data_IF_088240051506
#
_entry.id   IF_088240051506
#
_cell.length_a   1.000
_cell.length_b   1.000
_cell.length_c   1.000
_cell.angle_alpha   90.00
_cell.angle_beta   90.00
_cell.angle_gamma   90.00
#
_symmetry.space_group_name_H-M   'P 1'
#
loop_
_entity.id
_entity.type
_entity.pdbx_description
1 polymer ?
#
# COMPACT_ATOMS: atom_id res chain seq x y z
N UNK A 1 -53.41 10.55 -0.03
CA UNK A 1 -52.05 11.00 -0.27
C UNK A 1 -50.93 9.80 -0.38
N UNK A 2 -50.26 9.51 -1.94
CA UNK A 2 -49.79 8.95 -2.74
C UNK A 2 -48.03 9.21 -2.51
N UNK A 3 -47.67 7.98 -2.11
CA UNK A 3 -45.76 8.43 -1.80
C UNK A 3 -45.74 8.02 -2.84
N UNK A 4 -44.34 9.23 -3.66
CA UNK A 4 -43.59 8.48 -4.77
C UNK A 4 -42.33 7.02 -4.59
N UNK A 5 -42.48 6.96 -5.52
CA UNK A 5 -41.87 5.24 -5.71
C UNK A 5 -40.49 5.61 -6.74
N UNK A 6 -39.14 5.77 -5.61
CA UNK A 6 -38.20 5.77 -6.41
C UNK A 6 -37.21 5.17 -6.46
N UNK A 7 -38.12 4.51 -7.56
CA UNK A 7 -37.70 3.25 -8.49
C UNK A 7 -35.81 3.51 -8.98
N UNK A 8 -34.86 3.17 -7.70
CA UNK A 8 -33.38 3.12 -8.29
C UNK A 8 -33.31 2.17 -9.37
N UNK A 9 -32.79 2.64 -10.07
CA UNK A 9 -32.03 2.10 -11.21
C UNK A 9 -30.94 1.73 -11.12
N UNK A 10 -30.32 0.75 -10.06
CA UNK A 10 -29.08 0.16 -10.32
C UNK A 10 -29.31 -0.11 -11.23
N UNK A 11 -28.07 -0.65 -12.00
CA UNK A 11 -27.86 -0.63 -13.34
C UNK A 11 -27.11 -2.14 -12.65
N UNK A 12 -27.93 -3.02 -13.68
CA UNK A 12 -27.92 -4.44 -13.36
C UNK A 12 -26.53 -4.90 -13.92
N UNK A 13 -25.42 -5.25 -13.30
CA UNK A 13 -23.61 -5.63 -13.30
C UNK A 13 -24.19 -7.27 -13.65
N UNK A 14 -24.27 -7.21 -15.39
CA UNK A 14 -24.12 -8.37 -15.90
C UNK A 14 -22.97 -8.54 -15.23
N UNK A 15 -23.36 -10.10 -14.63
CA UNK A 15 -22.28 -11.02 -14.42
C UNK A 15 -21.50 -11.73 -15.35
N UNK A 16 -21.00 -11.00 -16.51
CA UNK A 16 -20.62 -11.02 -17.69
C UNK A 16 -19.14 -11.78 -16.34
N UNK A 17 -18.70 -13.04 -17.07
CA UNK A 17 -17.33 -13.81 -17.07
C UNK A 17 -16.46 -13.05 -15.91
N UNK A 18 -16.68 -12.78 -14.87
CA UNK A 18 -15.25 -11.67 -14.05
C UNK A 18 -14.76 -12.81 -13.13
N UNK A 19 -13.53 -12.34 -14.27
CA UNK A 19 -12.27 -13.51 -13.52
C UNK A 19 -11.94 -13.14 -11.70
N UNK A 20 -11.41 -13.86 -11.16
CA UNK A 20 -11.02 -14.00 -10.03
C UNK A 20 -10.22 -12.80 -9.69
N UNK A 21 -9.41 -12.38 -10.83
CA UNK A 21 -8.45 -10.86 -10.88
C UNK A 21 -9.71 -9.58 -10.86
N UNK A 22 -10.47 -10.03 -11.61
CA UNK A 22 -11.33 -8.80 -11.91
C UNK A 22 -11.91 -8.58 -10.38
N UNK A 23 -12.74 -9.81 -9.73
CA UNK A 23 -13.39 -9.54 -8.54
C UNK A 23 -12.19 -8.78 -7.39
N UNK A 24 -10.64 -9.28 -7.55
CA UNK A 24 -10.22 -8.92 -6.30
C UNK A 24 -9.39 -7.00 -6.87
N UNK A 25 -9.40 -6.99 -8.15
CA UNK A 25 -9.63 -6.04 -8.61
C UNK A 25 -10.73 -4.65 -8.06
N UNK A 26 -11.73 -4.87 -8.16
CA UNK A 26 -12.88 -4.69 -7.52
C UNK A 26 -12.44 -4.14 -5.92
N UNK A 27 -12.06 -4.95 -5.39
CA UNK A 27 -11.14 -4.52 -4.09
C UNK A 27 -10.86 -3.67 -3.49
N UNK A 28 -10.72 -2.17 -4.55
CA UNK A 28 -10.52 -1.00 -4.38
C UNK A 28 -10.54 -0.23 -5.70
N UNK A 29 -10.86 1.32 -5.26
CA UNK A 29 -11.42 1.78 -6.21
C UNK A 29 -10.38 2.49 -7.21
N UNK A 30 -10.38 2.86 -8.14
CA UNK A 30 -9.85 2.95 -9.00
C UNK A 30 -8.28 4.58 -8.59
N UNK A 31 -9.23 5.14 -8.04
CA UNK A 31 -8.03 6.62 -7.32
C UNK A 31 -7.04 5.85 -6.29
N UNK A 32 -7.64 5.19 -5.41
CA UNK A 32 -6.79 4.29 -4.76
C UNK A 32 -5.82 3.42 -5.34
N UNK A 33 -6.33 2.55 -6.53
CA UNK A 33 -5.35 1.85 -7.50
C UNK A 33 -3.81 2.35 -7.52
N UNK A 34 -4.57 4.02 -8.52
CA UNK A 34 -3.64 5.36 -8.50
C UNK A 34 -2.72 5.76 -7.97
N UNK A 35 -3.29 6.23 -6.25
CA UNK A 35 -2.53 6.12 -5.16
C UNK A 35 -1.19 5.21 -4.57
N UNK A 36 -2.30 3.67 -5.10
CA UNK A 36 -1.02 2.68 -4.43
C UNK A 36 0.07 2.60 -5.31
N UNK A 37 0.15 2.78 -6.88
CA UNK A 37 1.02 2.79 -8.10
C UNK A 37 1.92 3.79 -7.82
N UNK A 38 1.45 4.61 -7.32
CA UNK A 38 2.36 5.91 -6.88
C UNK A 38 3.45 5.85 -5.99
N UNK A 39 2.53 5.36 -4.33
CA UNK A 39 3.10 4.86 -3.58
C UNK A 39 4.33 3.71 -3.81
N UNK A 40 4.02 2.82 -4.29
CA UNK A 40 5.38 1.70 -4.81
C UNK A 40 6.27 2.03 -5.66
N UNK A 41 5.88 3.50 -6.60
CA UNK A 41 6.85 3.78 -7.34
C UNK A 41 7.75 5.08 -6.07
N UNK A 42 7.44 5.01 -5.16
CA UNK A 42 8.30 5.99 -4.71
C UNK A 42 9.38 5.32 -3.44
N UNK A 43 8.84 4.04 -3.19
CA UNK A 43 9.63 2.75 -2.66
C UNK A 43 10.77 2.30 -3.61
N UNK A 44 10.45 2.05 -4.82
CA UNK A 44 10.93 1.60 -6.27
C UNK A 44 12.23 2.59 -6.28
N UNK A 45 11.67 3.79 -6.48
CA UNK A 45 12.81 5.00 -6.81
C UNK A 45 14.04 5.20 -5.15
N UNK A 46 13.38 4.87 -3.95
CA UNK A 46 14.18 4.78 -3.13
C UNK A 46 15.19 3.35 -3.12
N UNK A 47 14.82 2.16 -3.18
CA UNK A 47 15.46 0.96 -3.44
C UNK A 47 16.49 1.10 -4.78
N UNK A 48 16.43 2.15 -5.45
CA UNK A 48 17.13 1.87 -6.89
C UNK A 48 18.45 3.16 -6.29
N UNK A 49 18.37 3.50 -5.36
CA UNK A 49 19.57 4.88 -4.80
C UNK A 49 19.70 4.68 -3.58
N UNK A 50 19.33 3.51 -2.77
CA UNK A 50 19.67 3.71 -1.51
C UNK A 50 19.62 1.91 -1.15
N UNK A 51 18.90 0.97 -2.05
CA UNK A 51 18.79 -0.13 -1.85
C UNK A 51 20.02 -1.21 -2.08
N UNK A 52 19.35 -2.29 -2.32
CA UNK A 52 20.08 -3.57 -2.55
C UNK A 52 19.23 -3.52 -4.29
N UNK A 53 20.13 -3.89 -5.44
CA UNK A 53 18.89 -4.39 -6.52
C UNK A 53 17.99 -5.84 -6.35
N UNK A 54 18.65 -6.72 -5.69
CA UNK A 54 17.96 -7.81 -5.66
C UNK A 54 16.93 -7.45 -4.82
N UNK A 55 16.18 -6.51 -4.54
CA UNK A 55 15.31 -5.96 -3.66
C UNK A 55 14.05 -5.76 -4.54
N UNK A 56 14.43 -5.65 -6.22
CA UNK A 56 13.37 -6.01 -7.17
C UNK A 56 13.59 -6.81 -7.69
N UNK A 57 12.69 -7.36 -8.60
CA UNK A 57 12.25 -8.24 -9.41
C UNK A 57 13.04 -7.60 -10.83
N UNK A 58 12.92 -9.00 -11.70
CA UNK A 58 13.23 -8.19 -13.24
C UNK A 58 12.71 -7.72 -14.10
N UNK A 59 11.03 -7.89 -13.48
CA UNK A 59 10.65 -7.23 -14.39
C UNK A 59 10.00 -5.07 -13.22
N UNK A 60 11.09 -5.26 -12.70
CA UNK A 60 11.22 -3.97 -11.95
C UNK A 60 9.80 -3.74 -10.47
N UNK A 61 8.58 -4.71 -10.64
CA UNK A 61 8.53 -4.57 -9.00
C UNK A 61 9.14 -4.63 -7.92
N UNK A 62 8.63 -4.68 -6.94
CA UNK A 62 9.56 -5.15 -5.59
C UNK A 62 9.07 -6.31 -5.46
N UNK A 63 10.33 -7.07 -4.90
CA UNK A 63 10.62 -8.12 -4.60
C UNK A 63 10.20 -8.70 -3.40
N UNK A 64 9.32 -8.89 -2.31
CA UNK A 64 8.95 -9.02 -1.52
C UNK A 64 9.57 -10.34 -0.66
N UNK A 65 10.21 -11.06 -1.26
CA UNK A 65 11.45 -11.70 -0.81
C UNK A 65 12.49 -11.15 -0.19
N UNK A 66 12.95 -10.33 -1.22
CA UNK A 66 14.19 -9.72 -0.42
C UNK A 66 13.59 -8.20 0.19
N UNK A 67 12.92 -7.80 -0.28
CA UNK A 67 12.44 -5.83 0.40
C UNK A 67 11.43 -6.48 1.69
N UNK A 68 12.59 -6.38 2.76
CA UNK A 68 11.55 -6.87 4.32
C UNK A 68 10.96 -5.43 4.98
N UNK A 69 10.65 -5.78 6.54
CA UNK A 69 10.07 -5.07 6.96
C UNK A 69 11.29 -3.65 7.57
N UNK A 70 12.31 -4.12 7.85
CA UNK A 70 13.82 -2.87 8.47
C UNK A 70 14.02 -2.32 6.85
N UNK A 71 13.84 -3.28 5.51
CA UNK A 71 14.41 -2.37 4.57
C UNK A 71 13.41 -1.45 4.08
N UNK A 72 12.15 -1.59 4.71
CA UNK A 72 10.66 -0.54 4.74
C UNK A 72 10.90 0.63 6.01
N UNK A 73 11.66 0.06 7.20
CA UNK A 73 12.15 1.32 8.42
C UNK A 73 13.15 2.10 7.70
N UNK A 74 14.05 1.62 7.01
CA UNK A 74 15.14 2.30 6.57
C UNK A 74 14.45 3.65 5.51
N UNK A 75 13.58 3.06 4.46
CA UNK A 75 12.73 4.03 3.56
C UNK A 75 12.03 5.18 4.27
N UNK A 76 11.41 4.39 5.73
CA UNK A 76 10.51 5.62 6.59
C UNK A 76 11.28 6.24 7.26
N UNK A 77 12.22 6.11 7.92
CA UNK A 77 13.29 6.88 8.45
C UNK A 77 14.25 8.22 7.54
N UNK A 78 14.55 7.74 6.06
CA UNK A 78 15.06 8.43 4.70
C UNK A 78 13.94 9.25 4.24
N UNK A 79 12.63 8.91 4.50
CA UNK A 79 11.27 9.78 3.94
C UNK A 79 11.52 11.06 4.75
N UNK A 80 11.37 10.55 6.00
CA UNK A 80 11.50 11.47 7.46
C UNK A 80 12.67 12.84 7.62
N UNK A 81 13.72 12.29 7.05
CA UNK A 81 15.00 12.60 7.08
C UNK A 81 15.02 14.01 6.02
N UNK A 82 14.46 13.59 4.48
CA UNK A 82 14.91 14.01 3.34
C UNK A 82 13.22 14.73 2.83
N UNK A 83 12.49 14.33 3.35
CA UNK A 83 11.21 14.63 2.46
C UNK A 83 10.64 15.69 3.42
N UNK A 84 9.64 16.38 3.12
CA UNK A 84 8.36 17.35 3.80
C UNK A 84 7.48 16.17 3.70
N UNK A 85 7.35 14.86 3.80
CA UNK A 85 6.12 14.30 3.83
C UNK A 85 5.27 13.96 4.71
N UNK A 86 4.37 14.05 5.06
CA UNK A 86 3.40 13.93 6.35
C UNK A 86 3.07 12.06 6.70
N UNK A 87 2.99 12.28 8.19
CA UNK A 87 2.93 10.43 8.41
C UNK A 87 1.87 10.30 8.01
N UNK A 88 0.33 10.37 7.11
CA UNK A 88 -0.49 9.90 6.54
C UNK A 88 0.42 9.70 5.19
N UNK A 89 1.24 10.39 4.95
CA UNK A 89 1.40 10.36 3.77
C UNK A 89 2.39 8.69 3.37
N UNK A 90 3.30 8.63 4.44
CA UNK A 90 3.99 7.01 4.71
C UNK A 90 3.31 6.68 5.09
N UNK A 91 1.97 6.53 5.81
CA UNK A 91 1.19 5.47 6.19
C UNK A 91 0.39 5.01 4.79
N UNK A 92 0.39 5.68 3.61
CA UNK A 92 -0.05 5.81 2.71
C UNK A 92 0.95 4.35 1.89
N UNK A 93 1.86 4.63 1.53
CA UNK A 93 3.18 4.24 1.26
C UNK A 93 3.14 2.70 1.82
N UNK A 94 2.64 2.08 3.25
CA UNK A 94 2.65 1.35 3.95
C UNK A 94 1.36 0.39 3.25
N UNK A 95 0.13 0.97 3.09
CA UNK A 95 -1.13 0.86 2.58
C UNK A 95 -0.56 0.14 1.40
N UNK A 96 -0.49 0.69 0.76
CA UNK A 96 0.25 0.04 -1.05
C UNK A 96 1.33 -0.74 -1.08
N UNK A 97 1.78 -0.90 0.06
CA UNK A 97 3.35 -2.04 0.15
C UNK A 97 2.04 -3.27 0.47
N UNK A 98 1.29 -3.03 1.55
CA UNK A 98 0.35 -4.04 2.58
C UNK A 98 -0.67 -4.81 1.12
N UNK A 99 -0.83 -4.09 0.33
CA UNK A 99 -1.54 -4.48 -0.91
C UNK A 99 -0.33 -5.22 -2.03
N UNK A 100 0.15 -4.70 -2.17
CA UNK A 100 1.09 -5.43 -2.76
C UNK A 100 1.09 -6.94 -2.44
N UNK A 101 1.50 -7.08 -1.21
CA UNK A 101 1.42 -8.27 -0.34
C UNK A 101 0.19 -9.38 -0.61
N UNK A 102 -1.04 -8.64 -0.64
CA UNK A 102 -2.31 -9.83 -0.95
C UNK A 102 -2.53 -9.87 -2.53
N UNK A 103 -1.82 -9.04 -3.53
CA UNK A 103 -1.78 -9.40 -4.65
C UNK A 103 -1.01 -10.06 -4.86
N UNK A 104 -0.24 -10.60 -4.47
CA UNK A 104 1.11 -11.89 -4.53
C UNK A 104 0.35 -12.99 -4.18
N UNK A 105 -0.85 -12.79 -3.10
CA UNK A 105 -0.86 -14.37 -2.18
C UNK A 105 -0.07 -14.23 -1.14
N UNK A 106 0.88 -13.70 -0.75
CA UNK A 106 2.35 -13.14 0.50
C UNK A 106 1.47 -12.91 1.97
N UNK A 107 1.43 -13.55 2.66
CA UNK A 107 0.89 -13.06 4.11
C UNK A 107 1.63 -11.80 4.17
N UNK A 108 0.72 -11.08 5.16
CA UNK A 108 1.76 -9.71 5.24
C UNK A 108 2.14 -10.10 6.86
N UNK A 109 3.48 -9.35 6.95
CA UNK A 109 3.76 -9.82 8.04
C UNK A 109 3.92 -9.25 9.25
N UNK A 110 3.50 -9.48 10.26
CA UNK A 110 2.45 -9.06 11.96
C UNK A 110 3.05 -7.80 12.03
N UNK A 111 4.87 -7.38 12.07
CA UNK A 111 5.16 -5.83 12.12
C UNK A 111 4.37 -5.05 11.54
N UNK A 112 3.77 -5.22 9.92
CA UNK A 112 3.01 -4.07 9.52
C UNK A 112 2.19 -4.26 9.66
N UNK A 113 1.47 -4.56 10.87
CA UNK A 113 0.14 -4.89 11.43
C UNK A 113 -0.28 -4.10 12.53
N UNK A 114 1.42 -4.11 13.71
CA UNK A 114 0.95 -3.52 15.14
C UNK A 114 1.90 -2.32 15.06
N UNK A 115 3.42 -2.27 14.63
CA UNK A 115 4.07 -1.34 15.05
C UNK A 115 3.64 0.18 14.32
N UNK A 116 3.32 0.13 13.04
CA UNK A 116 2.59 0.97 12.50
C UNK A 116 1.44 2.32 13.02
N UNK A 117 0.42 1.49 13.93
CA UNK A 117 -0.26 2.17 14.46
C UNK A 117 0.36 2.83 15.24
N UNK A 118 1.78 2.99 16.08
CA UNK A 118 2.23 3.88 16.91
C UNK A 118 3.11 4.74 16.46
N UNK A 119 3.93 4.48 15.28
CA UNK A 119 4.06 5.40 14.09
C UNK A 119 3.29 6.30 13.85
N UNK A 120 1.82 6.19 13.33
CA UNK A 120 1.24 7.10 12.62
C UNK A 120 -0.18 7.88 13.42
N UNK A 121 -0.40 7.00 14.80
CA UNK A 121 -1.25 7.94 15.85
C UNK A 121 -0.97 9.30 16.58
N UNK A 122 0.60 9.11 16.47
CA UNK A 122 1.18 10.56 17.12
C UNK A 122 2.00 9.88 18.66
N UNK A 123 2.64 8.65 18.75
CA UNK A 123 3.55 8.21 19.68
C UNK A 123 4.83 8.23 19.46
N UNK A 124 5.22 8.80 18.84
CA UNK A 124 6.68 8.82 18.69
C UNK A 124 7.64 9.64 20.09
N UNK A 125 7.51 8.55 20.93
CA UNK A 125 8.56 8.26 21.85
C UNK A 125 9.94 7.75 20.86
N UNK A 126 10.31 8.28 19.84
CA UNK A 126 11.11 8.12 19.08
C UNK A 126 12.53 7.24 19.95
N UNK A 127 12.24 6.12 19.78
CA UNK A 127 13.57 5.12 20.41
C UNK A 127 14.51 4.28 19.29
N UNK A 128 14.62 5.70 18.77
CA UNK A 128 16.36 4.86 17.70
C UNK A 128 17.19 4.31 18.34
N UNK A 129 17.38 3.19 18.96
CA UNK A 129 18.23 2.77 19.33
C UNK A 129 19.50 2.58 18.85
N UNK A 130 20.54 3.65 18.67
CA UNK A 130 21.77 3.26 18.33
C UNK A 130 22.17 2.19 18.37
#
# INVERSE_FOLDING_TARGET
MKQPQFHCIMPAISRHASTLEDIRDMRVADSTKKGYKSGLNQIKKWISGHGSPAMLKSDGTINLQVFQYNDFLAFVQWVYQNTSNTPGTIASYLLALKDLYKREHIPVPVEYESEMKDIFQGSFTIIILN
#
